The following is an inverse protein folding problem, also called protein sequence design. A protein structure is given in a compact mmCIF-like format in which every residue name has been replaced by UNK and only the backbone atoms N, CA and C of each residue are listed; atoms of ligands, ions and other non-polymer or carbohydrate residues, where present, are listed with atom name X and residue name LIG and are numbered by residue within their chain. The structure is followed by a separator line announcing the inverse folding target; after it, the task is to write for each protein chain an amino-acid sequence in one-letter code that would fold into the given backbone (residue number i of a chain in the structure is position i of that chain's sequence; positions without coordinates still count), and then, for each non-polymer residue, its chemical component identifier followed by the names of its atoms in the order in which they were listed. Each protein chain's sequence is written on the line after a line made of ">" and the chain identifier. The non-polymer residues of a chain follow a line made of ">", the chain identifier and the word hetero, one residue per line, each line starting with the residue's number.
data_IF_375203736078
#
_entry.id   IF_375203736078
#
_cell.length_a   1.000
_cell.length_b   1.000
_cell.length_c   1.000
_cell.angle_alpha   90.00
_cell.angle_beta   90.00
_cell.angle_gamma   90.00
#
_symmetry.space_group_name_H-M   'P 1'
#
loop_
_entity.id
_entity.type
_entity.pdbx_description
1 polymer ?
#
# COMPACT_ATOMS: atom_id res chain seq x y z
N UNK A 1 60.52 28.65 -24.31
CA UNK A 1 59.57 27.42 -24.20
C UNK A 1 59.59 26.11 -23.34
N UNK A 2 60.38 26.16 -22.37
CA UNK A 2 60.52 25.10 -21.33
C UNK A 2 59.15 25.27 -20.57
N UNK A 3 58.86 26.86 -19.76
CA UNK A 3 58.16 27.26 -18.94
C UNK A 3 56.86 26.95 -19.52
N UNK A 4 56.29 27.24 -20.91
CA UNK A 4 55.24 27.22 -21.37
C UNK A 4 54.63 25.89 -21.44
N UNK A 5 55.69 24.52 -21.25
CA UNK A 5 55.60 22.94 -21.48
C UNK A 5 55.09 22.41 -19.77
N UNK A 6 55.76 23.12 -19.21
CA UNK A 6 55.56 22.47 -17.49
C UNK A 6 54.43 23.23 -17.16
N UNK A 7 54.00 24.51 -17.78
CA UNK A 7 52.57 25.09 -17.44
C UNK A 7 51.46 23.97 -17.99
N UNK A 8 51.59 23.86 -18.75
CA UNK A 8 50.28 23.11 -19.95
C UNK A 8 50.11 21.90 -19.36
N UNK A 9 51.45 20.88 -18.65
CA UNK A 9 51.39 19.72 -18.09
C UNK A 9 50.54 19.87 -16.75
N UNK A 10 50.89 20.73 -16.08
CA UNK A 10 50.40 21.29 -14.29
C UNK A 10 49.06 21.84 -14.80
N UNK A 11 48.54 22.46 -15.71
CA UNK A 11 46.81 22.44 -15.95
C UNK A 11 46.59 21.09 -16.49
N UNK A 12 46.85 20.52 -17.19
CA UNK A 12 46.49 18.97 -17.81
C UNK A 12 46.38 17.81 -16.12
N UNK A 13 47.29 18.02 -15.57
CA UNK A 13 47.14 17.31 -14.24
C UNK A 13 46.13 18.11 -12.96
N UNK A 14 46.09 19.36 -13.16
CA UNK A 14 44.80 19.78 -12.26
C UNK A 14 43.39 19.58 -12.86
N UNK A 15 43.26 19.34 -14.21
CA UNK A 15 41.91 19.31 -14.27
C UNK A 15 41.53 17.46 -14.44
N UNK A 16 42.57 16.96 -14.08
CA UNK A 16 42.64 15.53 -14.30
C UNK A 16 41.98 15.11 -12.83
N UNK A 17 42.95 15.43 -11.57
CA UNK A 17 42.70 15.40 -10.75
C UNK A 17 41.46 16.10 -10.06
N UNK A 18 40.86 17.59 -10.48
CA UNK A 18 39.71 17.99 -9.98
C UNK A 18 38.69 17.09 -10.66
N UNK A 19 38.55 16.76 -12.25
CA UNK A 19 37.37 16.03 -12.46
C UNK A 19 37.05 14.53 -11.52
N UNK A 20 38.31 13.95 -11.46
CA UNK A 20 38.50 13.05 -10.49
C UNK A 20 37.27 12.63 -9.07
N UNK A 21 38.05 14.03 -8.50
CA UNK A 21 37.59 14.46 -7.27
C UNK A 21 36.25 14.65 -7.17
N UNK A 22 35.76 15.42 -8.45
CA UNK A 22 34.03 15.41 -8.12
C UNK A 22 33.28 14.11 -8.68
N UNK A 23 33.74 13.45 -9.37
CA UNK A 23 33.46 12.56 -9.44
C UNK A 23 32.81 11.23 -8.28
N UNK A 24 34.49 11.43 -7.30
CA UNK A 24 33.94 10.84 -5.93
C UNK A 24 33.35 11.38 -4.97
N UNK A 25 33.40 12.84 -5.06
CA UNK A 25 32.40 13.13 -4.10
C UNK A 25 30.74 13.47 -4.80
N UNK A 26 30.68 12.95 -5.98
CA UNK A 26 29.15 12.36 -6.38
C UNK A 26 28.77 11.16 -5.70
N UNK A 27 29.86 10.09 -6.49
CA UNK A 27 29.34 8.56 -5.96
C UNK A 27 29.13 8.72 -4.54
N UNK A 28 30.07 9.26 -3.66
CA UNK A 28 29.77 9.27 -2.09
C UNK A 28 28.23 9.57 -1.80
N UNK A 29 27.82 10.43 -2.44
CA UNK A 29 26.54 11.66 -2.22
C UNK A 29 25.67 10.79 -2.24
N UNK A 30 26.00 9.97 -3.93
CA UNK A 30 24.93 9.08 -4.02
C UNK A 30 25.00 7.14 -3.46
N UNK A 31 26.04 6.57 -2.80
CA UNK A 31 26.04 5.74 -1.86
C UNK A 31 25.26 6.05 -0.56
N UNK A 32 25.63 7.50 -0.21
CA UNK A 32 25.05 7.73 1.42
C UNK A 32 23.50 8.13 0.98
N UNK A 33 23.14 8.60 -0.23
CA UNK A 33 21.17 8.26 -0.50
C UNK A 33 20.82 6.56 -0.42
N UNK A 34 21.68 6.20 -0.90
CA UNK A 34 21.05 4.78 -0.97
C UNK A 34 21.10 3.78 0.35
N UNK A 35 22.28 3.93 0.61
CA UNK A 35 21.84 3.93 2.22
C UNK A 35 20.98 4.05 3.38
N UNK A 36 21.30 5.63 2.90
CA UNK A 36 19.72 5.78 4.15
C UNK A 36 18.55 5.23 3.02
N UNK A 37 17.85 5.00 2.23
CA UNK A 37 17.15 4.60 1.39
C UNK A 37 16.86 2.69 1.64
N UNK A 38 17.80 2.10 1.74
CA UNK A 38 17.77 1.15 2.61
C UNK A 38 17.58 0.84 3.78
N UNK A 39 18.29 2.00 4.84
CA UNK A 39 17.65 1.81 6.00
C UNK A 39 16.61 2.29 6.79
N UNK A 40 15.57 3.02 5.78
CA UNK A 40 14.38 3.70 5.92
C UNK A 40 13.20 2.23 5.47
N UNK A 41 13.85 1.67 4.70
CA UNK A 41 13.10 0.21 4.29
C UNK A 41 13.69 -0.72 5.66
N UNK A 42 14.53 -1.22 6.31
CA UNK A 42 14.72 -1.71 7.22
C UNK A 42 14.23 -1.26 8.39
N UNK A 43 13.82 -0.27 8.13
CA UNK A 43 12.84 0.56 9.64
C UNK A 43 11.28 -0.14 9.49
N UNK A 44 11.27 0.33 8.41
CA UNK A 44 9.80 -0.09 7.93
C UNK A 44 9.26 -1.69 8.42
N UNK A 45 10.49 -2.47 7.62
CA UNK A 45 10.36 -3.66 7.99
C UNK A 45 10.26 -4.22 9.48
N UNK A 46 10.64 -3.63 10.16
CA UNK A 46 10.97 -3.87 11.64
C UNK A 46 9.90 -3.72 12.51
N UNK A 47 9.22 -2.11 11.95
CA UNK A 47 7.77 -1.42 12.43
C UNK A 47 6.81 -2.59 11.93
N UNK A 48 6.43 -3.22 10.79
CA UNK A 48 5.87 -4.63 10.84
C UNK A 48 6.08 -5.69 11.48
N UNK A 49 7.33 -6.10 11.94
CA UNK A 49 7.76 -7.11 12.75
C UNK A 49 7.24 -6.86 14.33
N UNK A 50 7.67 -5.44 14.94
CA UNK A 50 6.54 -5.29 15.96
C UNK A 50 4.85 -5.01 15.89
N UNK A 51 4.65 -4.60 14.79
CA UNK A 51 3.32 -4.20 14.55
C UNK A 51 2.40 -6.35 14.64
N UNK A 52 3.31 -7.51 14.22
CA UNK A 52 2.97 -8.43 14.24
C UNK A 52 2.80 -8.57 16.11
N UNK A 53 4.15 -8.90 16.53
CA UNK A 53 4.19 -9.00 18.09
C UNK A 53 3.03 -8.56 18.67
N UNK A 54 2.46 -7.43 18.27
CA UNK A 54 1.28 -6.90 19.18
C UNK A 54 -0.01 -7.13 18.96
N UNK A 55 0.16 -7.82 17.60
CA UNK A 55 -0.90 -8.10 17.38
C UNK A 55 -1.08 -10.07 17.73
N UNK A 56 0.25 -10.38 17.64
CA UNK A 56 -0.26 -11.44 18.67
C UNK A 56 -0.40 -11.51 20.10
N UNK A 57 0.43 -10.40 20.92
CA UNK A 57 -0.32 -10.67 22.29
C UNK A 57 -1.78 -10.20 22.72
N UNK A 58 -2.20 -9.34 21.79
CA UNK A 58 -3.58 -8.83 21.61
C UNK A 58 -5.20 -9.94 21.43
N UNK A 59 -3.61 -11.09 20.56
CA UNK A 59 -4.72 -11.81 20.19
C UNK A 59 -4.86 -13.44 21.41
N UNK A 60 -3.85 -12.83 22.26
CA UNK A 60 -3.57 -14.06 23.14
C UNK A 60 -4.30 -13.24 24.63
N UNK A 61 -4.73 -12.26 24.36
CA UNK A 61 -5.35 -11.50 25.73
C UNK A 61 -7.12 -11.39 25.63
N UNK A 62 -7.41 -11.64 24.13
CA UNK A 62 -8.67 -11.27 23.92
C UNK A 62 -8.67 -11.91 22.36
N UNK A 63 -9.16 -13.74 22.32
CA UNK A 63 -8.87 -14.59 21.55
C UNK A 63 -10.17 -14.21 20.56
N UNK A 64 -11.80 -13.59 21.18
CA UNK A 64 -12.74 -13.28 20.50
C UNK A 64 -13.28 -12.20 19.84
N UNK A 65 -12.76 -11.19 20.89
CA UNK A 65 -13.11 -9.95 20.15
C UNK A 65 -11.91 -8.98 19.59
N UNK A 66 -12.19 -8.13 18.61
CA UNK A 66 -11.08 -7.03 17.64
C UNK A 66 -12.08 -6.25 18.11
N UNK A 67 -11.57 -4.95 18.43
CA UNK A 67 -12.15 -3.57 18.91
C UNK A 67 -10.70 -2.54 18.86
N UNK A 68 -11.29 -1.29 18.92
CA UNK A 68 -10.50 0.18 18.35
C UNK A 68 -9.84 0.40 20.22
N UNK A 69 -10.56 -0.07 21.36
CA UNK A 69 -9.86 -0.18 22.51
C UNK A 69 -8.56 -1.05 22.28
N UNK A 70 -8.04 -2.33 21.34
CA UNK A 70 -7.04 -2.70 22.04
C UNK A 70 -5.41 -2.20 21.75
N UNK A 71 -3.88 -2.40 22.08
CA UNK A 71 -3.12 -2.12 22.11
C UNK A 71 -2.81 -1.38 20.21
N UNK A 72 -3.15 -2.62 19.55
CA UNK A 72 -2.33 -2.36 18.10
C UNK A 72 -2.98 -1.35 17.11
N UNK A 73 -4.34 -1.19 17.98
CA UNK A 73 -5.54 0.48 17.31
C UNK A 73 -4.94 1.53 17.70
N UNK A 74 -3.57 1.76 17.99
CA UNK A 74 -3.05 3.13 19.20
C UNK A 74 -2.48 3.78 17.75
N UNK A 75 -3.33 5.62 17.21
CA UNK A 75 -2.87 5.85 16.27
C UNK A 75 -1.40 6.85 16.78
N UNK A 76 -0.94 7.45 17.95
CA UNK A 76 0.45 7.88 18.25
C UNK A 76 1.03 7.34 18.17
N UNK A 77 1.63 6.23 18.05
CA UNK A 77 3.30 5.46 18.24
C UNK A 77 4.38 6.32 17.31
N UNK A 78 5.00 6.45 17.95
CA UNK A 78 6.22 7.54 17.46
C UNK A 78 6.95 6.39 18.38
N UNK A 79 8.23 6.25 17.10
CA UNK A 79 9.59 5.44 17.66
C UNK A 79 10.62 6.23 17.30
N UNK A 80 11.70 6.78 18.20
CA UNK A 80 12.92 7.77 17.58
C UNK A 80 13.55 6.25 16.96
N UNK A 81 14.12 6.67 15.47
CA UNK A 81 15.28 5.71 15.46
C UNK A 81 16.50 6.50 15.12
N UNK A 82 17.85 5.85 14.55
CA UNK A 82 18.80 6.61 14.43
C UNK A 82 18.47 6.95 13.20
N UNK A 83 18.79 8.81 13.16
CA UNK A 83 18.34 9.52 12.09
C UNK A 83 17.28 10.16 11.41
N UNK A 84 16.01 9.68 12.50
CA UNK A 84 14.80 10.01 12.01
C UNK A 84 13.83 9.53 13.34
N UNK A 85 12.43 9.98 13.07
CA UNK A 85 11.23 8.93 13.47
C UNK A 85 10.24 8.40 12.86
N UNK A 86 10.08 6.96 13.19
CA UNK A 86 9.09 6.09 13.22
C UNK A 86 7.89 6.29 12.98
N UNK A 87 6.70 6.51 12.25
CA UNK A 87 5.47 6.71 12.31
C UNK A 87 4.15 5.53 11.48
N UNK A 88 3.68 4.85 12.52
CA UNK A 88 2.53 3.85 11.51
C UNK A 88 0.71 4.19 12.47
N UNK A 89 0.37 3.92 11.41
CA UNK A 89 -1.28 3.52 12.15
C UNK A 89 -1.18 2.10 11.73
N UNK A 90 -2.45 1.50 11.72
CA UNK A 90 -2.58 -0.42 11.66
C UNK A 90 -4.56 0.14 11.86
N UNK A 91 -4.95 -0.39 10.31
CA UNK A 91 -6.16 -0.45 10.73
C UNK A 91 -6.44 -2.29 10.28
N UNK A 92 -7.88 -2.03 10.48
CA UNK A 92 -8.65 -3.51 10.92
C UNK A 92 -9.13 -3.22 8.69
N UNK A 93 -9.06 -4.68 7.81
CA UNK A 93 -9.25 -4.83 6.99
C UNK A 93 -10.69 -5.33 6.71
N UNK A 94 -11.27 -6.28 8.09
CA UNK A 94 -12.70 -6.17 8.39
C UNK A 94 -13.00 -5.83 8.34
N UNK A 95 -12.83 -4.16 8.73
CA UNK A 95 -13.76 -2.84 9.21
C UNK A 95 -14.76 -2.34 7.62
N UNK A 96 -14.05 -2.78 6.65
CA UNK A 96 -14.47 -2.63 5.21
C UNK A 96 -15.64 -3.57 4.43
N UNK A 97 -16.64 -3.05 3.79
CA UNK A 97 -17.58 -4.10 3.06
C UNK A 97 -16.13 -5.30 2.41
N UNK A 98 -16.00 -6.59 1.88
CA UNK A 98 -15.43 -6.98 1.32
C UNK A 98 -16.12 -7.17 -0.20
N UNK A 99 -15.17 -6.71 -0.81
CA UNK A 99 -15.94 -7.19 -2.52
C UNK A 99 -15.82 -8.54 -3.06
N UNK A 100 -14.69 -8.90 -2.28
CA UNK A 100 -14.60 -10.33 -3.12
C UNK A 100 -15.58 -11.13 -2.70
N UNK A 101 -16.62 -10.52 -1.63
CA UNK A 101 -18.04 -11.65 -1.15
C UNK A 101 -19.11 -11.44 -2.65
N UNK A 102 -18.66 -10.62 -3.87
CA UNK A 102 -20.15 -10.84 -4.69
C UNK A 102 -19.73 -11.69 -5.38
N UNK A 103 -18.63 -12.27 -5.99
CA UNK A 103 -18.11 -13.40 -6.13
C UNK A 103 -19.21 -14.68 -6.48
N UNK A 104 -20.06 -14.83 -6.08
CA UNK A 104 -21.27 -15.62 -5.64
C UNK A 104 -21.50 -16.31 -6.96
N UNK A 105 -21.54 -17.23 -7.00
CA UNK A 105 -21.92 -17.88 -8.39
C UNK A 105 -23.58 -17.95 -8.40
N UNK A 106 -24.07 -17.55 -9.64
CA UNK A 106 -25.82 -17.53 -9.67
C UNK A 106 -26.10 -19.24 -9.58
N UNK A 107 -26.93 -19.43 -9.01
CA UNK A 107 -27.97 -20.90 -10.10
C UNK A 107 -28.00 -20.11 -11.45
N UNK A 108 -27.77 -21.32 -12.58
CA UNK A 108 -28.36 -21.00 -13.63
C UNK A 108 -30.06 -20.90 -14.13
N UNK A 109 -29.82 -19.42 -14.41
CA UNK A 109 -31.49 -19.48 -14.27
C UNK A 109 -31.91 -18.28 -13.27
N UNK A 110 -31.22 -17.71 -12.56
CA UNK A 110 -31.67 -16.68 -11.59
C UNK A 110 -30.84 -15.42 -12.13
N UNK A 111 -31.25 -14.97 -12.96
CA UNK A 111 -30.95 -13.13 -14.18
C UNK A 111 -32.36 -12.72 -13.78
N UNK A 112 -32.75 -12.86 -12.44
CA UNK A 112 -33.67 -12.25 -12.50
C UNK A 112 -33.08 -10.30 -11.88
N UNK A 113 -34.80 -9.67 -12.02
CA UNK A 113 -34.17 -8.04 -12.17
C UNK A 113 -34.57 -7.41 -10.53
N UNK A 114 -35.22 -8.99 -10.11
CA UNK A 114 -35.51 -8.49 -8.24
C UNK A 114 -34.23 -8.94 -7.63
N UNK A 115 -34.39 -7.51 -7.09
CA UNK A 115 -33.20 -7.58 -5.72
C UNK A 115 -33.31 -8.59 -4.85
N UNK A 116 -34.30 -8.99 -4.42
CA UNK A 116 -34.55 -10.15 -3.30
C UNK A 116 -34.31 -11.64 -3.18
N UNK A 117 -33.95 -11.69 -5.13
CA UNK A 117 -33.64 -13.27 -5.56
C UNK A 117 -31.92 -13.35 -5.53
N UNK A 118 -31.15 -12.33 -5.27
CA UNK A 118 -29.97 -11.83 -5.79
C UNK A 118 -29.14 -12.18 -3.82
N UNK A 119 -28.01 -12.60 -4.67
CA UNK A 119 -27.10 -13.01 -3.39
C UNK A 119 -27.29 -12.12 -2.05
N UNK A 120 -27.12 -12.82 -0.76
CA UNK A 120 -27.23 -10.96 0.13
C UNK A 120 -26.29 -10.44 -0.44
N UNK A 121 -24.72 -10.66 0.02
CA UNK A 121 -23.64 -9.58 -0.41
C UNK A 121 -24.05 -8.54 -1.18
N UNK A 122 -24.93 -9.05 -3.06
CA UNK A 122 -25.50 -7.91 -3.42
C UNK A 122 -26.27 -7.06 -3.24
N UNK A 123 -27.40 -7.48 -2.25
CA UNK A 123 -28.12 -6.90 -1.77
C UNK A 123 -27.47 -5.38 -1.12
N UNK A 124 -26.63 -6.42 0.04
CA UNK A 124 -26.06 -5.39 1.02
C UNK A 124 -25.20 -4.24 0.01
N UNK A 125 -24.56 -4.66 -0.77
CA UNK A 125 -23.60 -3.60 -1.61
C UNK A 125 -24.54 -2.28 -2.20
N UNK A 126 -26.01 -3.06 -3.06
CA UNK A 126 -26.39 -2.08 -3.46
C UNK A 126 -27.01 -1.34 -2.42
N UNK A 127 -27.44 -1.55 -1.25
CA UNK A 127 -28.10 -0.58 0.10
C UNK A 127 -26.85 0.38 0.18
N UNK A 128 -25.98 -0.35 -0.03
CA UNK A 128 -24.44 0.22 0.65
C UNK A 128 -24.32 1.80 -0.31
N UNK A 129 -24.04 1.78 -1.74
CA UNK A 129 -24.13 2.08 -2.65
C UNK A 129 -25.26 3.12 -2.88
N UNK A 130 -26.92 2.83 -2.63
CA UNK A 130 -27.75 4.35 -2.25
C UNK A 130 -27.42 4.88 -1.43
N UNK A 131 -26.86 4.41 -0.11
CA UNK A 131 -26.70 5.07 0.91
C UNK A 131 -25.67 6.05 0.84
N UNK A 132 -24.86 5.85 -0.37
CA UNK A 132 -23.63 6.94 -0.69
C UNK A 132 -23.96 7.79 -1.80
N UNK A 133 -25.83 8.06 -1.91
CA UNK A 133 -26.19 8.75 -2.53
C UNK A 133 -26.05 8.92 -4.42
N UNK A 134 -25.59 7.27 -4.70
CA UNK A 134 -25.90 6.63 -6.10
C UNK A 134 -26.82 6.07 -6.47
N UNK A 135 -27.29 7.17 -7.36
CA UNK A 135 -28.37 6.14 -8.32
C UNK A 135 -28.41 4.96 -8.46
N UNK A 136 -29.83 4.57 -8.53
CA UNK A 136 -30.51 2.74 -8.20
C UNK A 136 -30.15 2.15 -9.46
N UNK A 137 -29.97 2.99 -10.28
CA UNK A 137 -29.34 2.40 -11.93
C UNK A 137 -27.94 2.55 -12.15
N UNK A 138 -27.50 3.08 -11.48
CA UNK A 138 -26.42 3.33 -11.49
C UNK A 138 -25.06 2.36 -9.91
N UNK A 139 -25.95 2.31 -9.39
CA UNK A 139 -25.52 1.55 -8.05
C UNK A 139 -25.26 -0.24 -8.42
N UNK A 140 -26.95 -0.55 -9.72
CA UNK A 140 -26.73 -1.56 -9.84
C UNK A 140 -25.74 -2.06 -11.13
N UNK A 141 -25.69 -1.04 -12.06
CA UNK A 141 -24.62 -1.42 -12.83
C UNK A 141 -23.15 -2.00 -12.48
N UNK A 142 -22.63 -0.66 -11.40
CA UNK A 142 -21.39 -0.72 -10.60
C UNK A 142 -21.24 -2.16 -9.79
N UNK A 143 -22.68 -2.79 -9.34
CA UNK A 143 -22.23 -3.61 -8.90
C UNK A 143 -21.83 -5.05 -9.87
N UNK A 144 -23.30 -4.97 -10.82
CA UNK A 144 -23.17 -6.19 -11.60
C UNK A 144 -21.40 -6.64 -12.24
N UNK A 145 -21.10 -5.20 -12.62
CA UNK A 145 -19.47 -4.76 -13.45
C UNK A 145 -18.76 -5.78 -12.33
N UNK A 146 -18.57 -5.24 -10.82
CA UNK A 146 -17.83 -5.50 -9.74
C UNK A 146 -17.83 -7.36 -9.75
N UNK A 147 -19.38 -7.64 -9.66
CA UNK A 147 -19.54 -8.78 -10.12
C UNK A 147 -18.56 -9.67 -10.93
N UNK A 148 -19.11 -9.34 -12.09
CA UNK A 148 -18.12 -9.86 -13.61
C UNK A 148 -16.76 -9.64 -13.40
N UNK A 149 -16.22 -8.52 -12.92
CA UNK A 149 -15.02 -8.56 -12.53
C UNK A 149 -14.11 -10.19 -11.74
N UNK A 150 -15.18 -10.10 -10.61
CA UNK A 150 -14.57 -10.70 -9.49
C UNK A 150 -15.11 -12.53 -9.61
N UNK A 151 -15.90 -12.76 -10.18
CA UNK A 151 -16.34 -14.01 -10.48
C UNK A 151 -15.18 -14.88 -11.98
N UNK A 152 -15.57 -15.90 -11.45
CA UNK A 152 -14.48 -17.22 -12.73
C UNK A 152 -14.91 -17.71 -13.94
N UNK A 153 -15.98 -17.33 -13.99
CA UNK A 153 -17.31 -17.25 -15.20
C UNK A 153 -16.47 -16.27 -16.91
N UNK A 154 -17.22 -15.92 -17.48
CA UNK A 154 -16.86 -15.34 -18.86
C UNK A 154 -18.27 -14.65 -19.40
N UNK A 155 -19.63 -15.17 -18.41
CA UNK A 155 -20.45 -15.06 -18.58
C UNK A 155 -21.28 -13.44 -17.83
N UNK A 156 -21.62 -12.21 -18.55
CA UNK A 156 -21.83 -11.63 -18.30
C UNK A 156 -23.23 -11.52 -17.37
N UNK A 157 -23.11 -10.80 -16.15
CA UNK A 157 -24.28 -10.34 -15.50
C UNK A 157 -24.88 -8.84 -15.86
N UNK A 158 -23.86 -8.48 -16.05
CA UNK A 158 -24.34 -7.40 -16.52
C UNK A 158 -25.21 -7.15 -17.95
N UNK A 159 -26.05 -6.24 -18.25
CA UNK A 159 -26.61 -6.02 -19.06
C UNK A 159 -26.51 -4.67 -20.44
#
# INVERSE_FOLDING_TARGET
>A
MALLVVLLILAVMVIIASNMSGRLQLELRRTANLTAGKQAWWYAMSAEALVSKVLAQDFKDEPKIVHLGQNWARKDAVFPVEGGTLRGEVSDLQACFNLNSLSVATSPGNIDQDLSKQPYPVQVFRALLTQLEIEEYEAAQLTDAIRDWTDKDTEPVSS
#
